data_IF_746943170986
#
_entry.id   IF_746943170986
#
_cell.length_a   1.000
_cell.length_b   1.000
_cell.length_c   1.000
_cell.angle_alpha   90.00
_cell.angle_beta   90.00
_cell.angle_gamma   90.00
#
_symmetry.space_group_name_H-M   'P 1'
#
loop_
_entity.id
_entity.type
_entity.pdbx_description
1 polymer ?
#
# COMPACT_ATOMS: atom_id res chain seq x y z
N UNK A 1 3.69 -2.84 -12.79
CA UNK A 1 3.95 -1.69 -11.56
C UNK A 1 5.10 -2.93 -10.23
N UNK A 2 5.13 -4.28 -10.24
CA UNK A 2 5.43 -4.67 -9.33
C UNK A 2 6.96 -5.31 -9.41
N UNK A 3 7.52 -5.08 -10.89
CA UNK A 3 8.79 -5.14 -11.01
C UNK A 3 9.96 -4.24 -10.56
N UNK A 4 9.45 -2.89 -11.13
CA UNK A 4 10.23 -1.58 -10.27
C UNK A 4 10.38 -1.22 -8.79
N UNK A 5 8.74 -1.27 -8.29
CA UNK A 5 8.70 -1.41 -6.90
C UNK A 5 9.42 -2.44 -6.36
N UNK A 6 9.83 -3.24 -6.23
CA UNK A 6 11.23 -4.64 -5.79
C UNK A 6 12.54 -4.22 -6.23
N UNK A 7 12.51 -3.61 -7.47
CA UNK A 7 14.11 -3.60 -7.48
C UNK A 7 14.25 -2.42 -6.63
N UNK A 8 13.40 -1.41 -6.35
CA UNK A 8 14.26 0.12 -5.41
C UNK A 8 13.80 -0.53 -4.07
N UNK A 9 13.00 -1.47 -3.52
CA UNK A 9 13.23 -2.24 -2.64
C UNK A 9 14.54 -2.76 -2.10
N UNK A 10 14.53 -3.89 -2.59
CA UNK A 10 15.86 -4.60 -3.23
C UNK A 10 17.22 -3.59 -3.15
N UNK A 11 17.24 -2.81 -3.78
CA UNK A 11 18.31 -1.19 -3.82
C UNK A 11 18.58 -0.89 -2.38
N UNK A 12 17.22 -0.48 -2.12
CA UNK A 12 17.27 0.17 -0.73
C UNK A 12 17.89 -0.72 0.43
N UNK A 13 17.34 -1.81 0.70
CA UNK A 13 17.40 -3.16 1.73
C UNK A 13 19.38 -3.39 1.92
N UNK A 14 19.97 -3.57 0.08
CA UNK A 14 21.01 -3.27 0.28
C UNK A 14 22.25 -2.46 0.60
N UNK A 15 21.71 -1.11 0.35
CA UNK A 15 22.59 0.13 0.17
C UNK A 15 22.23 0.39 2.00
N UNK A 16 21.81 0.11 1.88
CA UNK A 16 20.96 1.00 3.84
C UNK A 16 20.45 0.17 4.81
N UNK A 17 20.93 -1.31 5.10
CA UNK A 17 20.49 -1.91 6.16
C UNK A 17 20.16 -1.70 7.44
N UNK A 18 18.58 -2.40 7.81
CA UNK A 18 18.56 -1.77 9.18
C UNK A 18 18.32 -0.44 9.46
N UNK A 19 18.72 0.46 7.94
CA UNK A 19 18.54 2.22 8.61
C UNK A 19 16.46 2.98 8.66
N UNK A 20 16.10 3.52 8.94
CA UNK A 20 14.83 4.25 8.94
C UNK A 20 14.63 4.45 7.10
N UNK A 21 15.32 4.60 7.04
CA UNK A 21 14.85 5.08 5.14
C UNK A 21 14.57 3.58 4.24
N UNK A 22 15.01 2.18 4.81
CA UNK A 22 14.49 1.26 4.67
C UNK A 22 13.72 0.50 5.12
N UNK A 23 13.35 0.81 6.09
CA UNK A 23 11.84 0.00 6.81
C UNK A 23 11.05 1.15 5.88
N UNK A 24 11.00 2.23 6.00
CA UNK A 24 9.74 3.22 5.58
C UNK A 24 9.79 2.63 3.87
N UNK A 25 10.81 2.58 3.55
CA UNK A 25 10.95 2.35 1.53
C UNK A 25 10.21 1.18 1.77
N UNK A 26 10.38 0.14 2.56
CA UNK A 26 9.74 -1.19 2.55
C UNK A 26 8.26 -0.96 2.80
N UNK A 27 7.72 -0.30 3.96
CA UNK A 27 6.48 0.22 3.95
C UNK A 27 5.68 0.51 3.11
N UNK A 28 6.37 1.49 1.94
CA UNK A 28 5.36 2.36 1.15
C UNK A 28 5.46 1.17 -0.08
N UNK A 29 6.38 0.35 -0.35
CA UNK A 29 6.37 -0.30 -1.87
C UNK A 29 5.49 -1.21 -1.19
N UNK A 30 5.14 -2.27 -0.22
CA UNK A 30 4.14 -2.92 0.21
C UNK A 30 2.90 -2.24 0.09
N UNK A 31 2.50 -1.08 0.39
CA UNK A 31 1.47 -0.50 0.54
C UNK A 31 1.04 -0.18 -1.39
N UNK A 32 2.14 0.30 -1.80
CA UNK A 32 1.98 0.03 -3.70
C UNK A 32 1.54 -1.24 -4.11
N UNK A 33 1.76 -2.09 -3.49
CA UNK A 33 1.63 -3.50 -4.13
C UNK A 33 0.19 -3.76 -3.50
N UNK A 34 0.06 -3.75 -2.52
CA UNK A 34 -1.29 -3.67 -2.32
C UNK A 34 -2.92 -2.86 -2.71
N UNK A 35 -2.22 -1.39 -3.04
CA UNK A 35 -3.25 -0.85 -4.05
C UNK A 35 -3.14 -1.27 -5.59
N UNK A 36 -2.04 -1.89 -5.82
CA UNK A 36 -1.94 -2.18 -7.27
C UNK A 36 -2.93 -3.37 -7.06
N UNK A 37 -2.90 -4.91 -6.24
CA UNK A 37 -3.58 -5.72 -5.96
C UNK A 37 -5.16 -5.09 -5.68
N UNK A 38 -5.72 -3.74 -5.26
CA UNK A 38 -7.14 -3.61 -5.28
C UNK A 38 -7.40 -2.84 -6.57
N UNK A 39 -6.93 -2.65 -7.65
CA UNK A 39 -7.07 -2.16 -8.92
C UNK A 39 -7.09 -3.71 -9.33
N UNK A 40 -6.13 -4.29 -9.56
CA UNK A 40 -6.34 -5.43 -10.39
C UNK A 40 -7.31 -6.57 -10.00
N UNK A 41 -7.89 -6.35 -8.87
CA UNK A 41 -9.16 -7.16 -8.63
C UNK A 41 -10.33 -6.68 -8.79
N UNK A 42 -10.22 -4.73 -9.15
CA UNK A 42 -11.50 -4.44 -9.04
C UNK A 42 -12.32 -3.99 -7.84
N UNK A 43 -11.46 -3.89 -7.26
CA UNK A 43 -11.68 -3.41 -5.89
C UNK A 43 -12.54 -4.41 -4.83
N UNK A 44 -11.98 -6.10 -5.07
CA UNK A 44 -12.44 -6.73 -4.20
C UNK A 44 -12.44 -6.09 -2.54
N UNK A 45 -13.43 -6.40 -1.86
CA UNK A 45 -13.01 -6.25 -0.29
C UNK A 45 -12.04 -7.52 0.12
N UNK A 46 -11.92 -8.49 0.07
CA UNK A 46 -11.27 -9.27 0.20
C UNK A 46 -10.00 -8.96 0.09
N UNK A 47 -9.64 -8.41 -1.14
CA UNK A 47 -8.04 -7.38 -0.91
C UNK A 47 -7.29 -6.58 0.21
N UNK A 48 -8.46 -6.26 0.07
CA UNK A 48 -8.90 -4.83 1.05
C UNK A 48 -8.14 -5.64 2.74
N UNK A 49 -8.32 -6.87 3.14
CA UNK A 49 -7.07 -7.24 4.31
C UNK A 49 -5.66 -7.60 4.42
N UNK A 50 -5.26 -7.60 2.82
CA UNK A 50 -3.95 -7.09 2.75
C UNK A 50 -3.23 -5.75 4.16
N UNK A 51 -4.13 -4.97 3.86
CA UNK A 51 -3.55 -3.61 5.18
C UNK A 51 -3.10 -4.44 6.32
N UNK A 52 -3.92 -5.32 7.01
CA UNK A 52 -4.13 -5.41 8.03
C UNK A 52 -2.28 -6.58 8.33
N UNK A 53 -2.44 -7.15 7.22
CA UNK A 53 -1.59 -8.30 6.92
C UNK A 53 -0.22 -7.84 6.46
N UNK A 54 -0.18 -6.58 6.15
CA UNK A 54 1.07 -5.36 5.87
C UNK A 54 1.35 -5.03 7.20
N UNK A 55 0.50 -4.38 7.82
CA UNK A 55 0.80 -3.71 9.47
C UNK A 55 0.91 -4.46 10.11
N UNK A 56 0.82 -5.65 10.11
CA UNK A 56 1.11 -7.17 10.97
C UNK A 56 2.93 -7.16 11.11
N UNK A 57 3.07 -7.36 9.47
CA UNK A 57 4.44 -7.47 9.13
C UNK A 57 5.19 -6.13 9.86
N UNK A 58 5.02 -4.95 9.82
CA UNK A 58 5.76 -3.75 10.09
C UNK A 58 5.46 -3.28 11.65
N UNK A 59 4.55 -4.26 12.31
CA UNK A 59 4.72 -3.89 13.54
C UNK A 59 6.27 -5.43 13.94
N UNK A 60 6.62 -6.44 13.25
CA UNK A 60 7.54 -6.82 13.19
C UNK A 60 8.74 -6.03 13.57
N UNK A 61 9.07 -4.62 13.17
CA UNK A 61 10.39 -4.11 13.31
C UNK A 61 10.14 -3.57 14.57
N UNK A 62 9.20 -3.46 15.06
CA UNK A 62 9.18 -2.62 16.47
C UNK A 62 9.37 -1.40 16.24
N UNK A 63 8.99 -0.13 15.50
CA UNK A 63 9.56 0.86 15.22
C UNK A 63 8.12 1.21 14.66
N UNK A 64 7.11 2.05 15.04
CA UNK A 64 6.01 2.55 14.91
C UNK A 64 6.14 3.74 13.83
N UNK A 65 7.39 4.11 13.44
CA UNK A 65 7.16 5.23 12.64
C UNK A 65 7.01 4.56 10.53
N UNK A 66 7.30 3.48 10.76
CA UNK A 66 6.82 2.50 9.52
C UNK A 66 5.51 2.11 9.36
N UNK A 67 4.90 1.77 10.24
CA UNK A 67 3.57 1.82 10.85
C UNK A 67 2.53 2.78 10.29
N UNK A 68 2.81 4.11 10.67
CA UNK A 68 2.35 5.11 10.82
C UNK A 68 2.14 5.80 9.48
N UNK A 69 3.80 6.05 8.55
CA UNK A 69 3.89 6.07 7.15
C UNK A 69 3.23 5.06 6.32
N UNK A 70 3.12 3.82 6.29
CA UNK A 70 1.69 2.97 5.43
C UNK A 70 0.19 3.57 6.16
N UNK A 71 -0.13 3.61 7.28
CA UNK A 71 -1.42 3.42 7.72
C UNK A 71 -1.61 5.20 7.20
N UNK A 72 -1.09 5.97 7.24
CA UNK A 72 -1.32 7.46 6.48
C UNK A 72 -1.47 7.30 5.00
N UNK A 73 0.22 6.61 4.16
CA UNK A 73 -0.46 6.18 2.82
C UNK A 73 -1.36 5.10 2.23
N UNK A 74 -1.98 4.74 3.11
CA UNK A 74 -2.93 3.93 2.45
C UNK A 74 -4.30 5.01 2.73
N UNK A 75 -4.57 6.00 3.97
CA UNK A 75 -5.71 6.58 4.11
C UNK A 75 -6.13 7.84 2.96
N UNK A 76 -4.38 8.31 2.67
CA UNK A 76 -4.35 9.09 1.12
C UNK A 76 -4.94 8.50 0.07
N UNK A 77 -4.01 6.78 -0.31
CA UNK A 77 -4.99 6.27 -1.16
C UNK A 77 -6.78 5.64 -1.14
N UNK A 78 -6.80 5.39 -0.10
CA UNK A 78 -8.31 5.63 0.15
C UNK A 78 -9.32 6.53 -0.38
N UNK A 79 -8.60 7.33 0.63
CA UNK A 79 -9.97 9.19 0.24
C UNK A 79 -9.39 9.20 -0.94
N UNK A 80 -8.49 9.34 -1.79
CA UNK A 80 -7.99 10.00 -3.10
C UNK A 80 -8.25 9.29 -4.43
N UNK A 81 -8.52 7.81 -4.12
CA UNK A 81 -8.98 6.93 -5.15
C UNK A 81 -10.87 6.89 -5.20
N UNK A 82 -11.08 6.68 -3.47
CA UNK A 82 -12.85 7.35 -3.41
C UNK A 82 -13.31 8.14 -4.39
N UNK A 83 -12.60 9.36 -4.08
CA UNK A 83 -13.27 10.62 -4.90
C UNK A 83 -13.02 10.75 -5.95
N UNK A 84 -11.79 9.86 -7.16
CA UNK A 84 -11.35 9.56 -7.87
C UNK A 84 -12.45 9.07 -8.96
N UNK A 85 -12.77 7.84 -8.29
CA UNK A 85 -13.39 6.92 -8.40
C UNK A 85 -14.85 7.11 -9.01
N UNK A 86 -15.32 7.72 -8.23
CA UNK A 86 -16.86 9.04 -8.05
C UNK A 86 -16.69 9.80 -9.21
N UNK A 87 -15.71 10.13 -9.26
CA UNK A 87 -15.56 11.59 -10.48
C UNK A 87 -15.13 10.52 -11.96
N UNK A 88 -15.58 9.40 -11.75
CA UNK A 88 -15.57 8.69 -13.10
C UNK A 88 -14.21 8.05 -14.05
N UNK A 89 -13.39 8.60 -12.71
CA UNK A 89 -12.07 8.00 -13.24
C UNK A 89 -11.95 6.34 -13.34
N UNK A 90 -10.87 6.03 -14.59
CA UNK A 90 -10.59 4.52 -14.54
C UNK A 90 -9.65 4.17 -13.35
N UNK A 91 -10.26 4.38 -12.19
CA UNK A 91 -9.43 3.71 -10.66
C UNK A 91 -10.40 3.30 -10.00
N UNK A 92 -9.56 1.82 -9.42
CA UNK A 92 -10.94 1.00 -8.49
C UNK A 92 -10.28 1.28 -7.09
N UNK A 93 -11.16 1.69 -6.38
CA UNK A 93 -11.15 1.37 -4.82
C UNK A 93 -12.05 0.47 -3.74
N UNK A 94 -13.20 0.41 -4.67
CA UNK A 94 -14.65 -0.62 -4.34
C UNK A 94 -14.87 -0.79 -5.75
N UNK A 95 -15.66 -2.32 -5.44
CA UNK A 95 -16.49 -2.29 -6.70
C UNK A 95 -17.30 -1.67 -6.94
N UNK A 96 -17.67 -1.45 -8.22
CA UNK A 96 -18.52 -0.39 -8.74
C UNK A 96 -20.15 -1.15 -8.09
N UNK A 97 -20.95 -0.17 -7.89
CA UNK A 97 -21.93 -0.60 -7.43
C UNK A 97 -21.94 -1.37 -6.07
N UNK A 98 -21.36 -1.59 -5.44
CA UNK A 98 -21.29 -2.19 -3.91
C UNK A 98 -22.00 -1.81 -3.22
N UNK A 99 -22.66 -0.61 -3.21
CA UNK A 99 -23.08 0.71 -2.31
C UNK A 99 -22.34 1.72 -1.25
N UNK A 100 -20.98 1.23 -1.24
CA UNK A 100 -19.86 2.29 -0.62
C UNK A 100 -19.30 2.97 -2.04
#
# INVERSE_FOLDING_TARGET
MTVPSLLVMGFIIRTAPGSMLSRNTVALVLVALEAAMIQQSGGLIEIHFGVFIIVALLLYYRDWVPVTIAAAAFAVHHISFFWMQHAGLPVMIFVPGSGI
#
